data_IF_605050056935
#
_entry.id   IF_605050056935
#
_cell.length_a   1.000
_cell.length_b   1.000
_cell.length_c   1.000
_cell.angle_alpha   90.00
_cell.angle_beta   90.00
_cell.angle_gamma   90.00
#
_symmetry.space_group_name_H-M   'P 1'
#
loop_
_entity.id
_entity.type
_entity.pdbx_description
1 polymer ?
#
# COMPACT_ATOMS: atom_id res chain seq x y z
N UNK A 1 42.60 9.73 18.37
CA UNK A 1 40.30 9.91 18.18
C UNK A 1 40.16 9.40 16.68
N UNK A 2 39.51 8.79 16.80
CA UNK A 2 38.64 8.32 15.40
C UNK A 2 37.87 9.59 14.78
N UNK A 3 37.92 10.52 14.19
CA UNK A 3 37.24 11.30 13.69
C UNK A 3 35.96 10.91 13.08
N UNK A 4 34.51 10.80 13.83
CA UNK A 4 33.60 10.44 13.33
C UNK A 4 32.76 12.04 13.04
N UNK A 5 32.88 12.15 11.70
CA UNK A 5 31.89 13.49 11.01
C UNK A 5 30.47 13.41 10.22
N UNK A 6 29.74 14.19 10.85
CA UNK A 6 28.37 13.61 9.68
C UNK A 6 28.03 15.19 9.26
N UNK A 7 26.79 15.25 8.36
CA UNK A 7 26.44 16.51 7.46
C UNK A 7 25.50 16.33 6.99
N UNK A 8 24.33 16.84 7.03
CA UNK A 8 22.98 16.76 6.15
C UNK A 8 22.55 17.82 4.86
N UNK A 9 22.60 17.50 3.75
CA UNK A 9 21.91 17.74 2.70
C UNK A 9 20.39 17.69 2.50
N UNK A 10 19.53 19.45 2.28
CA UNK A 10 18.72 19.07 1.82
C UNK A 10 18.39 18.97 0.34
N UNK A 11 17.77 18.62 -0.36
CA UNK A 11 17.15 18.31 -1.77
C UNK A 11 16.91 19.69 -2.30
N UNK A 12 17.25 19.81 -3.33
CA UNK A 12 16.96 21.38 -4.31
C UNK A 12 15.37 21.47 -4.40
N UNK A 13 14.61 22.62 -4.12
CA UNK A 13 13.10 22.33 -4.61
C UNK A 13 12.97 22.53 -6.04
N UNK A 14 12.92 21.57 -6.80
CA UNK A 14 12.44 21.63 -8.36
C UNK A 14 11.25 21.26 -7.92
N UNK A 15 10.52 22.28 -8.93
CA UNK A 15 9.25 22.27 -9.57
C UNK A 15 8.92 20.41 -10.09
N UNK A 16 7.98 20.13 -9.19
CA UNK A 16 7.41 18.96 -9.21
C UNK A 16 7.33 18.11 -10.86
N UNK A 17 8.30 17.01 -10.83
CA UNK A 17 7.41 16.31 -12.18
C UNK A 17 6.71 15.60 -11.25
N UNK A 18 6.08 14.59 -12.17
CA UNK A 18 5.00 13.62 -11.92
C UNK A 18 5.78 12.15 -10.85
N UNK A 19 7.05 12.12 -10.58
CA UNK A 19 7.48 11.28 -9.68
C UNK A 19 7.07 10.62 -8.41
N UNK A 20 6.82 9.91 -8.71
CA UNK A 20 6.24 9.33 -7.23
C UNK A 20 7.09 8.73 -5.88
N UNK A 21 8.13 8.84 -6.16
CA UNK A 21 9.31 9.42 -5.13
C UNK A 21 8.86 10.45 -4.44
N UNK A 22 9.21 10.56 -2.91
CA UNK A 22 8.89 12.06 -2.34
C UNK A 22 10.87 12.11 -2.54
N UNK A 23 11.35 13.74 -2.30
CA UNK A 23 12.10 14.05 -2.68
C UNK A 23 12.80 14.11 -1.17
N UNK A 24 14.28 13.04 -1.10
CA UNK A 24 15.35 12.92 0.42
C UNK A 24 16.21 13.40 0.15
N UNK A 25 16.39 13.53 1.85
CA UNK A 25 17.47 14.42 2.40
C UNK A 25 18.99 13.22 2.16
N UNK A 26 19.98 13.64 1.86
CA UNK A 26 21.05 13.31 2.23
C UNK A 26 22.13 13.22 3.55
N UNK A 27 21.92 12.58 4.37
CA UNK A 27 23.36 12.31 5.14
C UNK A 27 24.61 11.78 5.19
N UNK A 28 25.35 12.71 4.88
CA UNK A 28 26.92 12.15 4.81
C UNK A 28 27.63 11.98 6.06
N UNK A 29 28.16 10.85 5.97
CA UNK A 29 28.93 10.53 7.02
C UNK A 29 30.46 10.27 6.35
N UNK A 30 31.68 10.61 7.81
CA UNK A 30 33.07 10.40 7.36
C UNK A 30 33.27 9.98 8.68
N UNK A 31 34.42 8.24 8.47
CA UNK A 31 34.89 7.94 9.53
C UNK A 31 36.39 7.35 8.81
N UNK A 32 37.34 7.23 10.04
CA UNK A 32 38.41 6.54 9.86
C UNK A 32 38.27 5.29 9.21
N UNK A 33 37.28 4.51 9.79
CA UNK A 33 37.45 2.86 10.05
C UNK A 33 36.10 2.79 8.74
N UNK A 34 35.15 3.44 8.13
CA UNK A 34 34.40 2.79 6.97
C UNK A 34 34.54 3.89 5.97
N UNK A 35 35.20 5.13 5.89
CA UNK A 35 35.27 6.24 5.00
C UNK A 35 33.75 7.23 4.61
N UNK A 36 33.60 7.57 3.61
CA UNK A 36 32.31 7.90 3.39
C UNK A 36 31.53 7.18 3.12
N UNK A 37 30.38 7.50 3.54
CA UNK A 37 28.99 7.18 3.41
C UNK A 37 27.75 7.90 3.18
N UNK A 38 26.80 7.67 2.33
CA UNK A 38 25.45 8.39 1.70
C UNK A 38 24.67 7.41 2.39
N UNK A 39 23.42 8.53 3.57
CA UNK A 39 22.61 8.06 3.75
C UNK A 39 21.01 8.48 3.15
N UNK A 40 20.20 7.76 2.75
CA UNK A 40 19.15 8.77 2.17
C UNK A 40 17.73 8.45 2.73
N UNK A 41 17.31 9.48 3.67
CA UNK A 41 16.37 9.40 4.60
C UNK A 41 15.14 10.54 4.03
N UNK A 42 13.99 9.81 4.75
CA UNK A 42 13.24 11.09 4.87
C UNK A 42 13.69 12.75 4.97
N UNK A 43 12.32 13.71 4.46
CA UNK A 43 13.45 15.32 4.90
C UNK A 43 12.69 15.54 6.31
N UNK A 44 11.83 14.74 7.00
CA UNK A 44 11.60 15.06 8.43
C UNK A 44 12.07 13.98 9.45
N UNK A 45 12.71 12.88 8.72
CA UNK A 45 13.86 12.83 10.00
C UNK A 45 15.08 13.55 9.57
N UNK A 46 15.54 13.75 8.73
CA UNK A 46 16.53 14.62 8.69
C UNK A 46 16.63 16.31 8.98
N UNK A 47 15.15 16.72 9.10
CA UNK A 47 14.90 17.99 10.38
C UNK A 47 15.27 17.72 11.77
N UNK A 48 14.52 16.78 12.14
CA UNK A 48 14.40 16.19 13.53
C UNK A 48 16.11 16.11 13.47
N UNK A 49 16.31 15.12 13.10
CA UNK A 49 18.35 15.32 13.30
C UNK A 49 19.16 16.39 13.29
N UNK A 50 18.68 17.69 12.71
CA UNK A 50 19.39 18.67 12.60
C UNK A 50 18.91 19.67 13.49
N UNK A 51 17.74 19.64 14.06
CA UNK A 51 16.84 20.47 15.47
C UNK A 51 17.73 19.52 16.54
N UNK A 52 18.01 18.26 16.88
CA UNK A 52 18.51 17.69 17.89
C UNK A 52 19.99 18.37 17.98
N UNK A 53 21.00 18.15 16.99
CA UNK A 53 22.12 18.65 17.09
C UNK A 53 22.01 19.87 17.36
N UNK A 54 21.22 20.97 17.02
CA UNK A 54 21.26 22.44 17.37
C UNK A 54 20.96 22.52 18.94
N UNK A 55 20.49 21.17 19.53
CA UNK A 55 19.86 21.63 21.05
C UNK A 55 20.98 20.76 21.86
N UNK A 56 22.18 20.37 21.04
CA UNK A 56 23.57 19.25 21.56
C UNK A 56 22.64 18.05 22.13
N UNK A 57 21.91 17.57 21.81
CA UNK A 57 21.09 15.98 22.19
C UNK A 57 21.66 14.96 21.13
N UNK A 58 22.25 15.46 19.82
CA UNK A 58 22.77 14.34 18.96
C UNK A 58 24.32 14.16 18.95
N UNK A 59 25.35 14.81 20.30
CA UNK A 59 26.38 14.64 20.05
C UNK A 59 27.01 12.95 20.11
N UNK A 60 27.90 12.27 19.20
CA UNK A 60 27.43 11.00 18.93
C UNK A 60 29.31 11.45 18.54
N UNK A 61 29.98 10.27 19.12
CA UNK A 61 31.37 10.35 19.28
C UNK A 61 31.53 9.05 18.65
N UNK A 62 30.70 8.15 18.18
CA UNK A 62 31.05 7.33 17.01
C UNK A 62 30.13 7.14 16.00
N UNK A 63 30.29 6.65 14.89
CA UNK A 63 29.54 6.18 13.55
C UNK A 63 28.13 5.28 13.86
N UNK A 64 28.67 4.21 15.24
CA UNK A 64 27.81 3.16 15.79
C UNK A 64 26.80 3.88 16.21
N UNK A 65 27.09 4.67 16.99
CA UNK A 65 25.82 5.65 18.12
C UNK A 65 25.27 6.90 17.49
N UNK A 66 25.70 7.06 16.28
CA UNK A 66 24.86 7.90 15.45
C UNK A 66 23.66 7.46 15.12
N UNK A 67 24.34 5.96 14.24
CA UNK A 67 23.23 5.08 13.35
C UNK A 67 22.19 4.75 14.29
N UNK A 68 22.88 4.45 15.73
CA UNK A 68 21.61 3.96 16.78
C UNK A 68 20.58 5.05 16.87
N UNK A 69 20.90 6.55 17.35
CA UNK A 69 20.33 7.37 17.85
C UNK A 69 18.65 7.67 16.39
N UNK A 70 20.04 7.50 15.02
CA UNK A 70 19.12 7.98 13.47
C UNK A 70 17.77 6.63 13.27
N UNK A 71 17.91 5.74 13.69
CA UNK A 71 17.49 4.62 14.18
C UNK A 71 16.31 4.83 15.12
N UNK A 72 16.58 5.35 15.93
CA UNK A 72 15.48 6.17 17.14
C UNK A 72 14.24 6.54 16.76
N UNK A 73 15.18 7.90 16.25
CA UNK A 73 14.57 8.75 15.34
C UNK A 73 13.54 8.35 14.16
N UNK A 74 14.03 7.42 13.65
CA UNK A 74 13.10 7.23 12.73
C UNK A 74 12.02 6.56 13.38
N UNK A 75 12.43 5.24 13.83
CA UNK A 75 11.11 4.34 14.94
C UNK A 75 9.73 5.26 15.20
N UNK A 76 10.41 6.52 15.87
CA UNK A 76 9.21 7.49 16.27
C UNK A 76 8.63 8.55 15.37
N UNK A 77 9.24 8.44 14.30
CA UNK A 77 8.77 9.06 13.22
C UNK A 77 7.89 8.07 12.74
N UNK A 78 8.16 6.73 12.01
CA UNK A 78 7.14 5.53 11.54
C UNK A 78 6.11 5.14 12.28
N UNK A 79 6.06 5.39 13.83
CA UNK A 79 4.89 5.44 14.44
C UNK A 79 3.99 6.55 13.87
N UNK A 80 4.21 7.87 14.45
CA UNK A 80 3.78 8.58 13.93
C UNK A 80 2.81 9.06 12.35
N UNK A 81 3.66 7.93 11.63
CA UNK A 81 3.27 8.25 10.38
C UNK A 81 2.44 6.95 10.20
N UNK A 82 2.72 5.86 10.64
CA UNK A 82 1.72 4.79 10.39
C UNK A 82 0.20 5.24 11.26
N UNK A 83 0.16 6.12 12.36
CA UNK A 83 -1.35 6.28 13.24
C UNK A 83 -1.86 7.50 12.26
N UNK A 84 -1.05 8.24 11.67
CA UNK A 84 -1.69 9.30 10.66
C UNK A 84 -2.33 8.64 9.45
N UNK A 85 -1.31 7.76 8.78
CA UNK A 85 -2.20 6.78 7.63
C UNK A 85 -3.41 5.80 8.15
N UNK A 86 -3.34 5.48 9.64
CA UNK A 86 -4.69 4.11 9.92
C UNK A 86 -6.04 5.33 10.40
N UNK A 87 -5.79 6.25 10.62
CA UNK A 87 -6.51 7.36 10.62
C UNK A 87 -7.41 7.57 9.58
N UNK A 88 -6.95 7.94 8.21
CA UNK A 88 -7.60 8.16 7.00
C UNK A 88 -8.04 6.74 6.36
N UNK A 89 -7.60 5.47 6.39
CA UNK A 89 -8.32 4.72 6.30
C UNK A 89 -7.12 3.25 6.55
N UNK A 90 -8.10 1.92 6.16
CA UNK A 90 -7.53 0.77 6.56
C UNK A 90 -6.41 0.33 5.27
N UNK A 91 -5.17 -0.27 5.70
CA UNK A 91 -4.00 -0.73 4.95
C UNK A 91 -3.97 -1.77 5.38
N UNK A 92 -3.56 -2.58 4.50
CA UNK A 92 -3.10 -4.12 4.35
C UNK A 92 -1.52 -3.76 4.89
N UNK A 93 -1.00 -5.09 5.74
CA UNK A 93 0.36 -5.12 6.41
C UNK A 93 1.29 -4.65 5.19
N UNK A 94 0.84 -5.07 3.67
CA UNK A 94 2.03 -5.13 2.55
C UNK A 94 1.94 -3.51 2.44
N UNK A 95 0.70 -2.88 2.03
CA UNK A 95 0.35 -2.00 1.47
C UNK A 95 1.26 -0.79 2.15
N UNK A 96 0.81 -0.65 4.21
CA UNK A 96 1.50 -0.11 4.74
C UNK A 96 2.82 0.01 4.49
N UNK A 97 3.72 -1.06 4.48
CA UNK A 97 5.21 -1.58 4.45
C UNK A 97 5.81 -0.76 3.15
N UNK A 98 4.91 -1.02 2.04
CA UNK A 98 5.56 -0.33 1.05
C UNK A 98 5.49 1.47 0.67
N UNK A 99 4.27 1.98 1.42
CA UNK A 99 3.90 3.05 1.46
C UNK A 99 4.93 4.37 2.52
N UNK A 100 5.69 3.21 3.67
CA UNK A 100 6.96 3.71 4.43
C UNK A 100 8.04 3.60 3.64
N UNK A 101 8.46 2.77 2.97
CA UNK A 101 9.52 2.68 2.14
C UNK A 101 9.71 3.56 0.98
N UNK A 102 8.63 3.71 0.31
CA UNK A 102 8.45 4.73 -0.62
C UNK A 102 8.43 6.18 0.16
N UNK A 103 7.94 6.60 1.49
CA UNK A 103 8.55 7.65 1.94
C UNK A 103 9.79 7.97 2.43
N UNK A 104 10.50 6.61 2.01
CA UNK A 104 12.23 6.51 2.39
C UNK A 104 12.72 6.27 3.63
N UNK A 105 12.07 5.80 4.62
CA UNK A 105 12.37 4.91 6.32
C UNK A 105 13.36 3.99 5.51
N UNK A 106 14.28 3.69 6.60
CA UNK A 106 14.84 2.39 6.80
C UNK A 106 14.57 0.90 6.62
N UNK A 107 14.36 0.01 5.68
CA UNK A 107 13.70 -1.23 5.65
C UNK A 107 13.69 -1.89 7.11
N UNK A 108 14.63 -2.24 7.81
CA UNK A 108 14.70 -2.94 9.35
C UNK A 108 13.99 -1.85 10.45
N UNK A 109 13.74 -0.46 10.08
CA UNK A 109 12.67 0.06 10.96
C UNK A 109 11.27 -0.24 10.74
N UNK A 110 10.64 0.06 9.31
CA UNK A 110 9.78 -0.47 8.40
C UNK A 110 9.36 -1.60 8.86
N UNK A 111 9.69 -2.53 8.99
CA UNK A 111 9.76 -4.30 8.97
C UNK A 111 9.19 -4.07 10.76
N UNK A 112 9.88 -3.67 11.38
CA UNK A 112 10.10 -3.98 13.01
C UNK A 112 8.69 -2.98 13.34
N UNK A 113 8.55 -1.44 13.05
CA UNK A 113 7.14 -1.00 12.93
C UNK A 113 6.05 -1.50 12.73
N UNK A 114 5.85 -2.78 11.41
CA UNK A 114 4.98 -2.59 10.93
C UNK A 114 4.19 -4.09 11.59
N UNK A 115 5.46 -5.06 12.06
CA UNK A 115 5.17 -6.12 12.83
C UNK A 115 4.69 -5.71 14.42
N UNK A 116 5.06 -4.57 14.95
CA UNK A 116 4.51 -4.28 16.05
C UNK A 116 3.27 -3.79 15.79
N UNK A 117 3.05 -2.83 14.70
CA UNK A 117 1.69 -2.36 14.22
C UNK A 117 0.37 -3.64 14.27
N UNK A 118 1.05 -5.19 14.02
CA UNK A 118 0.66 -5.75 13.97
C UNK A 118 0.09 -6.95 15.17
N UNK A 119 1.21 -7.17 16.25
CA UNK A 119 1.02 -7.76 17.32
C UNK A 119 0.05 -6.97 18.57
N UNK A 120 -0.31 -5.33 18.14
CA UNK A 120 -0.87 -4.40 18.54
C UNK A 120 -2.20 -4.75 18.16
N UNK A 121 -2.35 -5.43 17.03
CA UNK A 121 -3.69 -5.18 16.86
C UNK A 121 -4.13 -4.19 15.96
N UNK A 122 -3.26 -3.06 15.30
CA UNK A 122 -3.61 -1.90 14.57
C UNK A 122 -3.42 -2.74 13.22
N UNK A 123 -2.70 -3.09 12.75
CA UNK A 123 -3.09 -4.44 11.80
C UNK A 123 -3.48 -5.37 11.66
N UNK A 124 -4.53 -6.04 10.54
CA UNK A 124 -5.21 -7.09 10.40
C UNK A 124 -5.57 -7.21 9.43
N UNK A 125 -5.13 -8.38 8.10
CA UNK A 125 -5.00 -8.15 7.36
C UNK A 125 -6.38 -8.87 6.76
N UNK A 126 -6.97 -10.47 7.83
CA UNK A 126 -7.76 -11.04 7.74
C UNK A 126 -9.76 -10.21 7.54
N UNK A 127 -9.04 -8.94 8.72
CA UNK A 127 -10.25 -7.86 8.84
C UNK A 127 -10.08 -7.14 7.27
N UNK A 128 -8.96 -6.43 7.52
CA UNK A 128 -9.18 -5.98 6.04
C UNK A 128 -9.40 -6.42 4.69
N UNK A 129 -9.51 -7.96 4.42
CA UNK A 129 -9.71 -8.49 3.45
C UNK A 129 -11.21 -8.70 3.52
N UNK A 130 -11.67 -9.04 4.74
CA UNK A 130 -13.10 -9.49 5.13
C UNK A 130 -13.93 -7.90 3.99
N UNK A 131 -13.40 -6.84 4.95
CA UNK A 131 -14.25 -5.88 4.69
C UNK A 131 -13.86 -5.54 3.21
N UNK A 132 -12.99 -5.59 2.74
CA UNK A 132 -12.57 -4.55 1.29
C UNK A 132 -13.03 -5.94 0.19
N UNK A 133 -13.86 -7.31 0.37
CA UNK A 133 -14.18 -8.16 -0.30
C UNK A 133 -15.75 -7.44 -0.22
N UNK A 134 -15.96 -7.33 0.97
CA UNK A 134 -17.94 -7.44 0.79
C UNK A 134 -17.69 -5.64 0.45
N UNK A 135 -17.28 -4.76 0.70
CA UNK A 135 -17.53 -3.29 -0.08
C UNK A 135 -17.26 -3.40 -2.00
N UNK A 136 -16.61 -4.52 -2.07
CA UNK A 136 -16.19 -4.31 -3.91
C UNK A 136 -17.27 -5.50 -4.41
N UNK A 137 -17.73 -6.38 -3.38
CA UNK A 137 -19.16 -6.96 -4.23
C UNK A 137 -20.23 -6.09 -4.26
N UNK A 138 -20.35 -5.36 -3.24
CA UNK A 138 -21.44 -4.50 -3.03
C UNK A 138 -21.65 -3.37 -3.90
N UNK A 139 -20.01 -3.08 -5.00
CA UNK A 139 -19.57 -2.46 -5.94
C UNK A 139 -20.14 -3.13 -7.11
N UNK A 140 -20.83 -3.83 -7.60
CA UNK A 140 -20.65 -4.98 -8.47
C UNK A 140 -18.91 -5.95 -9.00
N UNK A 141 -18.45 -5.68 -8.01
CA UNK A 141 -17.35 -6.50 -8.89
C UNK A 141 -17.22 -7.80 -8.55
N UNK A 142 -17.28 -9.07 -9.42
CA UNK A 142 -16.53 -10.32 -9.55
C UNK A 142 -15.49 -10.76 -8.94
N UNK A 143 -15.66 -12.38 -8.81
CA UNK A 143 -14.31 -12.63 -7.80
C UNK A 143 -12.99 -12.54 -8.26
N UNK A 144 -13.48 -12.41 -9.66
CA UNK A 144 -11.74 -12.67 -10.11
C UNK A 144 -10.94 -11.59 -10.00
N UNK A 145 -12.00 -10.49 -10.35
CA UNK A 145 -11.42 -9.02 -10.04
C UNK A 145 -10.83 -8.81 -8.33
N UNK A 146 -11.80 -8.90 -7.78
CA UNK A 146 -11.73 -8.85 -6.18
C UNK A 146 -9.82 -9.77 -5.59
N UNK A 147 -10.18 -11.18 -6.42
CA UNK A 147 -9.03 -12.26 -5.91
C UNK A 147 -7.34 -11.00 -6.71
N UNK A 148 -7.50 -10.65 -7.72
CA UNK A 148 -6.49 -9.74 -8.30
C UNK A 148 -6.29 -8.76 -7.43
N UNK A 149 -7.07 -8.17 -7.45
CA UNK A 149 -6.72 -6.78 -6.03
C UNK A 149 -6.64 -7.24 -5.19
N UNK A 150 -6.62 -8.29 -4.23
CA UNK A 150 -6.04 -8.45 -3.05
C UNK A 150 -4.91 -9.04 -2.90
N UNK A 151 -4.71 -9.72 -4.00
CA UNK A 151 -3.01 -10.40 -4.30
C UNK A 151 -2.20 -8.64 -4.45
N UNK A 152 -2.42 -8.18 -5.69
CA UNK A 152 -2.20 -6.44 -5.25
C UNK A 152 -1.38 -5.80 -4.02
N UNK A 153 -2.44 -6.32 -3.45
CA UNK A 153 -2.41 -5.63 -1.87
C UNK A 153 -1.72 -6.72 -0.80
N UNK A 154 -0.66 -7.38 -1.35
CA UNK A 154 -0.58 -8.73 -0.68
C UNK A 154 -1.39 -9.63 0.36
N UNK A 155 -2.62 -9.58 -0.10
CA UNK A 155 -3.54 -10.32 0.62
C UNK A 155 -3.47 -11.67 0.06
N UNK A 156 -3.28 -12.80 0.78
CA UNK A 156 -3.55 -14.39 -0.19
C UNK A 156 -4.87 -14.59 0.76
N UNK A 157 -6.01 -15.40 -0.63
CA UNK A 157 -7.17 -15.56 -0.71
C UNK A 157 -7.44 -16.95 0.48
N UNK A 158 -6.52 -17.40 1.06
CA UNK A 158 -6.55 -18.30 1.66
C UNK A 158 -7.69 -17.35 3.39
N UNK A 159 -7.14 -16.42 3.63
CA UNK A 159 -7.24 -15.29 5.03
C UNK A 159 -8.75 -15.44 4.52
N UNK A 160 -9.89 -15.84 4.02
CA UNK A 160 -10.92 -15.66 3.78
C UNK A 160 -11.63 -16.72 3.65
N UNK A 161 -12.12 -17.43 4.61
CA UNK A 161 -12.94 -18.54 4.68
C UNK A 161 -14.15 -18.53 3.85
N UNK A 162 -13.96 -19.37 3.10
CA UNK A 162 -14.89 -19.85 1.85
C UNK A 162 -14.94 -18.96 0.97
N UNK A 163 -13.63 -18.33 0.88
CA UNK A 163 -13.92 -17.65 -0.83
C UNK A 163 -14.09 -18.50 -1.84
N UNK A 164 -14.61 -18.15 -2.92
CA UNK A 164 -15.64 -17.19 -3.12
C UNK A 164 -17.02 -17.27 -2.37
N UNK A 165 -17.46 -18.38 -1.93
CA UNK A 165 -18.68 -18.63 -2.01
C UNK A 165 -19.58 -17.71 -1.29
N UNK A 166 -18.92 -17.89 0.26
CA UNK A 166 -18.98 -16.95 1.28
C UNK A 166 -19.31 -15.71 0.95
N UNK A 167 -19.04 -15.13 0.24
CA UNK A 167 -19.13 -14.26 0.00
C UNK A 167 -19.96 -13.50 -1.00
N UNK A 168 -19.88 -13.99 -2.42
CA UNK A 168 -20.59 -13.79 -3.15
C UNK A 168 -20.72 -15.26 -3.81
N UNK A 169 -22.03 -16.20 -3.58
CA UNK A 169 -22.34 -17.51 -3.93
C UNK A 169 -22.38 -17.44 -5.68
N UNK A 170 -22.54 -18.79 -6.45
CA UNK A 170 -22.72 -18.72 -7.99
C UNK A 170 -23.84 -18.34 -8.01
N UNK A 171 -24.87 -18.93 -7.67
CA UNK A 171 -26.01 -17.93 -8.04
C UNK A 171 -26.44 -16.42 -8.09
N UNK A 172 -25.83 -15.93 -6.43
CA UNK A 172 -25.91 -14.44 -6.60
C UNK A 172 -24.55 -13.76 -7.74
N UNK A 173 -24.08 -14.32 -7.71
CA UNK A 173 -22.73 -14.11 -9.32
C UNK A 173 -23.87 -13.36 -10.42
N UNK A 174 -24.54 -14.49 -10.64
CA UNK A 174 -25.20 -14.35 -12.21
C UNK A 174 -26.27 -13.25 -12.27
N UNK A 175 -27.40 -13.20 -10.33
CA UNK A 175 -27.87 -12.21 -10.75
C UNK A 175 -27.64 -10.59 -10.40
N UNK A 176 -26.28 -10.52 -9.67
CA UNK A 176 -25.40 -9.45 -9.88
C UNK A 176 -25.39 -9.07 -10.48
N UNK A 177 -24.53 -10.11 -11.75
CA UNK A 177 -24.16 -9.86 -13.56
C UNK A 177 -25.27 -9.32 -14.42
N UNK A 178 -26.20 -9.99 -13.94
CA UNK A 178 -27.70 -9.65 -14.64
C UNK A 178 -27.80 -7.99 -14.86
N UNK A 179 -28.00 -7.73 -13.00
CA UNK A 179 -28.08 -6.32 -13.08
C UNK A 179 -27.72 -5.27 -13.59
N UNK A 180 -26.01 -5.80 -13.14
CA UNK A 180 -25.26 -4.86 -13.62
C UNK A 180 -25.24 -4.35 -15.44
N UNK A 181 -25.72 -5.46 -16.09
CA UNK A 181 -25.46 -5.81 -17.47
C UNK A 181 -27.19 -5.08 -18.08
N UNK A 182 -28.25 -5.10 -16.88
CA UNK A 182 -29.41 -3.98 -17.52
C UNK A 182 -28.95 -2.97 -17.48
N UNK A 183 -28.14 -2.27 -16.67
CA UNK A 183 -27.53 -0.96 -16.91
C UNK A 183 -27.17 -0.38 -17.97
N UNK A 184 -26.92 -1.25 -18.74
CA UNK A 184 -26.08 -1.26 -20.02
C UNK A 184 -26.86 -1.04 -21.28
N UNK A 185 -27.30 0.23 -22.10
CA UNK A 185 -27.96 0.70 -23.07
C UNK A 185 -27.22 -0.55 -24.32
N UNK A 186 -28.07 -0.83 -24.85
CA UNK A 186 -28.83 -1.90 -26.28
C UNK A 186 -28.55 -1.01 -27.09
N UNK A 187 -27.09 -1.06 -28.59
CA UNK A 187 -27.56 -0.28 -29.61
C UNK A 187 -27.68 -1.27 -30.63
N UNK A 188 -28.04 -2.27 -30.66
CA UNK A 188 -28.70 -3.28 -31.41
C UNK A 188 -27.10 -4.07 -32.88
N UNK A 189 -25.98 -3.02 -32.22
CA UNK A 189 -24.75 -3.75 -32.91
C UNK A 189 -23.68 -4.72 -32.40
N UNK A 190 -23.38 -5.60 -32.18
CA UNK A 190 -22.35 -6.36 -31.09
C UNK A 190 -22.63 -6.68 -29.64
N UNK A 191 -23.99 -6.14 -29.22
CA UNK A 191 -24.44 -6.26 -27.88
C UNK A 191 -23.83 -7.28 -27.17
N UNK A 192 -23.94 -8.52 -27.38
CA UNK A 192 -23.88 -9.70 -27.06
C UNK A 192 -21.99 -9.62 -26.57
N UNK A 193 -21.31 -9.37 -27.24
CA UNK A 193 -19.75 -8.72 -27.19
C UNK A 193 -19.47 -7.79 -26.35
N UNK A 194 -20.20 -6.54 -26.52
CA UNK A 194 -20.54 -5.62 -25.71
C UNK A 194 -20.67 -5.72 -23.65
N UNK A 195 -21.72 -7.15 -23.45
CA UNK A 195 -21.86 -7.37 -22.70
C UNK A 195 -21.02 -8.37 -21.55
N UNK A 196 -20.58 -9.56 -22.37
CA UNK A 196 -19.62 -10.02 -22.44
C UNK A 196 -18.08 -9.43 -21.78
N UNK A 197 -17.40 -8.67 -22.78
CA UNK A 197 -16.40 -7.74 -22.14
C UNK A 197 -16.75 -6.59 -21.33
N UNK A 198 -18.01 -6.17 -20.50
CA UNK A 198 -18.28 -5.22 -19.85
C UNK A 198 -18.11 -5.85 -18.26
N UNK A 199 -18.91 -7.48 -18.10
CA UNK A 199 -19.27 -8.24 -17.14
C UNK A 199 -17.80 -9.16 -16.94
N UNK A 200 -17.05 -9.35 -17.48
CA UNK A 200 -15.29 -9.64 -17.95
C UNK A 200 -14.22 -9.00 -17.16
N UNK A 201 -14.45 -7.52 -17.58
CA UNK A 201 -14.04 -6.34 -16.82
C UNK A 201 -14.48 -6.61 -14.98
N UNK A 202 -15.50 -6.32 -14.75
CA UNK A 202 -16.06 -6.35 -14.08
C UNK A 202 -15.18 -7.82 -13.04
N UNK A 203 -15.04 -8.94 -13.54
CA UNK A 203 -14.32 -9.96 -13.10
C UNK A 203 -15.12 -10.61 -12.52
N UNK A 204 -15.92 -11.07 -13.65
CA UNK A 204 -17.07 -12.34 -13.86
C UNK A 204 -16.63 -13.11 -14.37
N UNK A 205 -16.38 -14.57 -14.20
CA UNK A 205 -16.20 -15.71 -14.46
C UNK A 205 -16.93 -15.99 -16.00
N UNK A 206 -16.47 -16.36 -17.09
CA UNK A 206 -16.65 -15.97 -18.83
C UNK A 206 -17.28 -16.80 -18.98
N UNK A 207 -17.94 -17.92 -18.55
CA UNK A 207 -19.15 -18.86 -18.27
C UNK A 207 -20.91 -17.70 -18.10
N UNK A 208 -20.29 -17.41 -16.98
CA UNK A 208 -21.45 -16.05 -16.30
C UNK A 208 -21.58 -15.04 -17.53
N UNK A 209 -20.90 -14.42 -17.48
CA UNK A 209 -20.68 -13.41 -18.65
C UNK A 209 -21.20 -13.72 -20.18
N UNK A 210 -21.33 -14.94 -20.83
CA UNK A 210 -21.88 -15.70 -21.54
C UNK A 210 -23.03 -15.85 -21.52
N UNK A 211 -23.89 -16.71 -20.76
CA UNK A 211 -24.88 -16.92 -20.11
C UNK A 211 -25.79 -15.55 -19.89
N UNK A 212 -25.22 -14.80 -19.36
CA UNK A 212 -26.06 -13.75 -18.85
C UNK A 212 -26.21 -12.71 -19.80
N UNK A 213 -25.10 -12.30 -21.05
CA UNK A 213 -25.62 -11.80 -22.31
C UNK A 213 -26.33 -12.61 -23.29
N UNK A 214 -26.51 -13.75 -23.48
CA UNK A 214 -27.56 -14.70 -24.19
C UNK A 214 -28.90 -14.42 -23.31
N UNK A 215 -28.96 -14.48 -21.85
CA UNK A 215 -30.29 -14.09 -21.26
C UNK A 215 -30.83 -12.52 -21.72
N UNK A 216 -29.75 -11.61 -21.89
CA UNK A 216 -30.75 -10.30 -21.76
C UNK A 216 -31.02 -10.20 -23.68
N UNK A 217 -30.25 -10.75 -24.39
CA UNK A 217 -30.88 -10.97 -25.66
C UNK A 217 -31.83 -11.53 -25.77
N UNK A 218 -32.32 -12.53 -25.55
CA UNK A 218 -33.75 -13.05 -25.22
C UNK A 218 -34.62 -12.61 -24.67
N UNK A 219 -34.54 -11.51 -23.66
CA UNK A 219 -35.34 -10.75 -23.25
C UNK A 219 -36.12 -9.32 -23.49
N UNK A 220 -35.49 -9.07 -24.83
CA UNK A 220 -35.38 -8.24 -25.59
C UNK A 220 -35.98 -8.06 -27.12
#
# INVERSE_FOLDING_TARGET
>A
MADFTWNVVFPEKKKTTFNRKKPRATIFLSSDTHGDEKLFVPINVAKKVVALDRESQLDSVSRSEFLQKLTLIQKDLVRVRIEALLQRRDYSTFELSEKLRLDGFFIPVVEKSVARAVEVGLLNDQRYADLYVRSKVSQGWGPLKIACELKQRGIELTLLDGWPDTYLPLENQREHAYMLAQRKRLTGKNDYGKIVRFLAAKGYPLGICTDVAKQMLRDV
#
